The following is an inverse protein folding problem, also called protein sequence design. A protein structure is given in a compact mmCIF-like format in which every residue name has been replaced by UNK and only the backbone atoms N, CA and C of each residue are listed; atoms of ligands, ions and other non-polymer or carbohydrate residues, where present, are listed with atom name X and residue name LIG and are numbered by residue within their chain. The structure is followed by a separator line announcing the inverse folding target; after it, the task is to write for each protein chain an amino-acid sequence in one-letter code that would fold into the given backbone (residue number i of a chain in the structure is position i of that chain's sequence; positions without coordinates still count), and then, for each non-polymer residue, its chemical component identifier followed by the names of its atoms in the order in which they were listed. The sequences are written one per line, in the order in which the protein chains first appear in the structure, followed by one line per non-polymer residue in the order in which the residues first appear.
data_IF_474467787709
#
_entry.id   IF_474467787709
#
_cell.length_a   1.000
_cell.length_b   1.000
_cell.length_c   1.000
_cell.angle_alpha   90.00
_cell.angle_beta   90.00
_cell.angle_gamma   90.00
#
_symmetry.space_group_name_H-M   'P 1'
#
loop_
_entity.id
_entity.type
_entity.pdbx_description
1 polymer ?
#
# COMPACT_ATOMS: atom_id res chain seq x y z
N UNK A 1 126.59 58.98 115.49
CA UNK A 1 126.48 58.71 113.90
C UNK A 1 126.27 57.39 113.77
N UNK A 2 126.32 56.29 114.51
CA UNK A 2 125.88 55.08 114.48
C UNK A 2 124.49 54.49 114.93
N UNK A 3 124.09 55.47 116.16
CA UNK A 3 122.70 55.72 116.66
C UNK A 3 121.73 56.16 115.68
N UNK A 4 121.72 56.69 114.05
CA UNK A 4 121.28 56.87 112.94
C UNK A 4 120.70 55.96 112.33
N UNK A 5 122.34 55.29 111.97
CA UNK A 5 121.87 54.47 111.25
C UNK A 5 121.26 52.95 111.20
N UNK A 6 121.24 52.72 112.45
CA UNK A 6 120.46 51.95 113.51
C UNK A 6 118.81 52.16 113.23
N UNK A 7 118.65 53.29 113.88
CA UNK A 7 117.63 54.31 113.61
C UNK A 7 116.76 54.22 112.33
N UNK A 8 117.48 54.14 111.04
CA UNK A 8 117.38 54.08 109.76
C UNK A 8 116.88 52.93 109.42
N UNK A 9 117.59 51.77 110.20
CA UNK A 9 117.72 50.34 109.49
C UNK A 9 116.32 49.55 110.11
N UNK A 10 116.01 50.26 111.26
CA UNK A 10 114.43 49.77 111.93
C UNK A 10 113.71 50.54 111.00
N UNK A 11 113.37 51.73 111.04
CA UNK A 11 112.78 52.32 109.63
C UNK A 11 112.30 51.81 108.77
N UNK A 12 113.46 51.27 108.16
CA UNK A 12 113.70 50.61 106.97
C UNK A 12 112.69 48.96 107.12
N UNK A 13 113.41 48.41 107.68
CA UNK A 13 112.76 47.39 107.94
C UNK A 13 111.00 47.25 108.40
N UNK A 14 110.56 48.40 109.74
CA UNK A 14 109.51 48.69 109.79
C UNK A 14 108.58 48.74 108.36
N UNK A 15 109.01 49.74 107.44
CA UNK A 15 108.20 50.26 106.53
C UNK A 15 107.91 48.81 105.51
N UNK A 16 109.19 47.93 105.46
CA UNK A 16 109.33 47.18 104.14
C UNK A 16 108.23 46.18 105.11
N UNK A 17 108.31 45.81 106.36
CA UNK A 17 107.12 44.90 106.66
C UNK A 17 105.53 45.48 106.31
N UNK A 18 105.95 46.71 107.11
CA UNK A 18 104.24 47.45 106.68
C UNK A 18 103.55 47.18 105.01
N UNK A 19 104.68 46.99 104.01
CA UNK A 19 104.72 47.31 103.02
C UNK A 19 104.35 45.88 102.45
N UNK A 20 105.44 44.86 103.08
CA UNK A 20 104.69 43.79 102.78
C UNK A 20 103.65 42.90 102.85
N UNK A 21 102.86 43.29 104.04
CA UNK A 21 101.75 43.15 104.79
C UNK A 21 100.23 43.76 104.35
N UNK A 22 100.50 44.76 103.57
CA UNK A 22 99.64 45.80 102.46
C UNK A 22 99.38 44.87 101.39
N UNK A 23 100.59 44.56 100.89
CA UNK A 23 100.89 43.28 99.52
C UNK A 23 100.56 42.54 99.65
N UNK A 24 99.88 41.52 100.68
CA UNK A 24 99.67 40.36 101.24
C UNK A 24 98.14 40.87 101.03
N UNK A 25 97.36 41.30 102.57
CA UNK A 25 96.05 42.10 101.89
C UNK A 25 95.69 42.50 100.94
N UNK A 26 96.43 43.21 99.91
CA UNK A 26 96.07 43.57 98.37
C UNK A 26 95.73 42.35 97.36
N UNK A 27 96.76 41.26 97.57
CA UNK A 27 96.26 40.06 97.06
C UNK A 27 95.51 38.86 98.05
N UNK A 28 95.12 39.23 98.95
CA UNK A 28 94.31 38.34 99.23
C UNK A 28 92.93 39.05 99.53
N UNK A 29 92.67 40.40 98.95
CA UNK A 29 91.17 41.00 98.82
C UNK A 29 91.50 40.58 97.25
N UNK A 30 91.93 40.95 96.20
CA UNK A 30 92.21 40.48 94.57
C UNK A 30 91.85 39.07 94.50
N UNK A 31 92.32 38.12 95.52
CA UNK A 31 92.15 36.38 95.46
C UNK A 31 90.46 36.21 95.57
N UNK A 32 90.04 37.06 96.89
CA UNK A 32 88.67 36.79 97.35
C UNK A 32 87.70 37.09 96.15
N UNK A 33 88.02 38.49 95.78
CA UNK A 33 87.39 38.66 94.53
C UNK A 33 87.65 38.33 93.37
N UNK A 34 88.17 37.65 93.01
CA UNK A 34 88.72 36.69 92.10
C UNK A 34 87.92 35.55 92.29
N UNK A 35 87.80 35.06 93.66
CA UNK A 35 86.88 34.18 93.77
C UNK A 35 85.50 34.09 93.96
N UNK A 36 85.00 35.07 94.21
CA UNK A 36 83.63 35.34 94.46
C UNK A 36 83.07 35.63 92.91
N UNK A 37 83.93 36.68 91.96
CA UNK A 37 83.65 36.68 90.45
C UNK A 37 83.51 35.73 89.61
N UNK A 38 84.51 34.67 90.11
CA UNK A 38 84.72 33.17 89.20
C UNK A 38 83.17 32.88 89.92
N UNK A 39 82.96 32.23 90.98
CA UNK A 39 81.37 31.81 91.56
C UNK A 39 80.39 32.10 91.23
N UNK A 40 80.47 33.32 91.06
CA UNK A 40 79.07 34.53 90.06
C UNK A 40 78.70 33.93 88.89
N UNK A 41 79.99 34.04 87.97
CA UNK A 41 80.09 34.02 86.60
C UNK A 41 79.31 32.33 86.91
N UNK A 42 80.01 31.58 87.36
CA UNK A 42 80.04 30.16 87.32
C UNK A 42 78.13 29.91 87.34
N UNK A 43 77.68 30.70 88.38
CA UNK A 43 76.26 30.14 88.96
C UNK A 43 75.27 31.06 87.70
N UNK A 44 75.85 32.35 87.17
CA UNK A 44 75.05 32.35 86.20
C UNK A 44 75.00 32.03 84.63
N UNK A 45 76.47 31.20 84.58
CA UNK A 45 76.28 30.61 83.65
C UNK A 45 75.73 29.08 83.41
N UNK A 46 75.54 28.90 84.88
CA UNK A 46 74.48 27.22 84.92
C UNK A 46 73.60 28.05 85.17
N UNK A 47 72.91 28.84 85.55
CA UNK A 47 71.50 29.32 85.24
C UNK A 47 71.31 29.67 83.93
N UNK A 48 71.89 30.23 83.27
CA UNK A 48 71.52 30.31 81.72
C UNK A 48 71.88 29.31 80.88
N UNK A 49 72.26 28.07 81.38
CA UNK A 49 72.37 27.13 80.84
C UNK A 49 71.26 26.04 80.95
N UNK A 50 70.34 26.33 82.09
CA UNK A 50 69.42 25.78 82.76
C UNK A 50 68.50 26.53 81.69
N UNK A 51 68.33 27.49 81.83
CA UNK A 51 67.01 28.49 81.16
C UNK A 51 66.45 28.27 79.70
N UNK A 52 68.48 27.75 79.12
CA UNK A 52 68.78 27.50 77.62
C UNK A 52 67.91 25.98 76.88
N UNK A 53 68.28 24.90 78.04
CA UNK A 53 67.85 23.97 78.32
C UNK A 53 66.34 23.44 77.97
N UNK A 54 65.32 24.07 79.14
CA UNK A 54 63.89 24.61 79.48
C UNK A 54 63.43 25.00 78.27
N UNK A 55 63.74 26.18 77.60
CA UNK A 55 63.50 26.49 76.13
C UNK A 55 64.16 25.86 75.15
N UNK A 56 64.79 25.02 75.35
CA UNK A 56 65.17 23.64 74.16
C UNK A 56 63.71 22.79 73.97
N UNK A 57 63.67 21.96 75.54
CA UNK A 57 62.81 21.51 75.79
C UNK A 57 61.43 21.47 75.26
N UNK A 58 60.90 23.13 75.60
CA UNK A 58 59.85 23.33 75.15
C UNK A 58 59.47 23.71 74.18
N UNK A 59 60.50 24.22 73.35
CA UNK A 59 60.34 24.44 72.11
C UNK A 59 60.44 22.83 71.10
N UNK A 60 61.15 21.58 71.77
CA UNK A 60 60.80 20.79 71.43
C UNK A 60 59.47 19.83 71.04
N UNK A 61 59.00 19.88 72.11
CA UNK A 61 58.06 19.57 72.34
C UNK A 61 56.66 20.50 71.97
N UNK A 62 56.61 21.50 71.38
CA UNK A 62 55.62 22.44 71.02
C UNK A 62 55.77 21.93 69.25
N UNK A 63 57.01 21.50 68.88
CA UNK A 63 56.99 20.81 67.58
C UNK A 63 56.51 19.86 67.35
N UNK A 64 57.44 18.53 68.43
CA UNK A 64 56.49 17.30 68.57
C UNK A 64 54.51 17.46 67.98
N UNK A 65 54.22 18.50 69.14
CA UNK A 65 52.96 18.58 69.10
C UNK A 65 52.16 19.34 67.67
N UNK A 66 52.74 19.51 66.98
CA UNK A 66 52.36 20.50 66.01
C UNK A 66 52.56 19.19 64.76
N UNK A 67 53.39 18.41 65.07
CA UNK A 67 54.08 17.43 63.94
C UNK A 67 52.86 16.43 64.11
N UNK A 68 52.38 15.90 65.18
CA UNK A 68 51.23 14.93 65.47
C UNK A 68 50.41 15.30 65.02
N UNK A 69 49.60 16.74 65.28
CA UNK A 69 48.84 16.85 64.59
C UNK A 69 48.51 17.29 62.80
N UNK A 70 49.63 17.78 62.59
CA UNK A 70 49.69 17.71 61.16
C UNK A 70 49.70 16.23 60.81
N UNK A 71 49.92 15.06 61.33
CA UNK A 71 49.85 13.93 60.49
C UNK A 71 48.13 13.76 60.76
N UNK A 72 47.90 13.62 61.68
CA UNK A 72 46.65 13.34 61.94
C UNK A 72 45.56 14.08 60.56
N UNK A 73 45.37 15.42 60.79
CA UNK A 73 44.96 16.07 59.71
C UNK A 73 45.62 15.55 58.10
N UNK A 74 46.71 15.68 58.26
CA UNK A 74 46.57 14.88 56.65
C UNK A 74 45.78 13.28 56.81
N UNK A 75 45.97 12.58 57.51
CA UNK A 75 45.58 11.09 57.71
C UNK A 75 43.81 11.05 57.21
N UNK A 76 43.46 12.08 58.21
CA UNK A 76 41.95 12.34 58.11
C UNK A 76 41.43 12.82 56.48
N UNK A 77 42.25 13.98 55.97
CA UNK A 77 42.17 14.22 54.53
C UNK A 77 42.15 13.06 53.45
N UNK A 78 43.15 11.91 53.77
CA UNK A 78 43.25 10.86 53.21
C UNK A 78 42.11 10.41 53.29
N UNK A 79 41.88 9.95 54.54
CA UNK A 79 40.12 9.39 54.32
C UNK A 79 39.32 9.62 53.49
N UNK A 80 39.12 11.19 53.75
CA UNK A 80 38.20 12.03 53.05
C UNK A 80 38.08 11.72 51.77
N UNK A 81 38.93 12.07 51.19
CA UNK A 81 39.87 12.09 49.54
C UNK A 81 39.49 10.48 49.63
N UNK A 82 39.34 9.43 49.78
CA UNK A 82 39.48 8.05 49.99
C UNK A 82 37.97 7.36 49.36
N UNK A 83 37.28 8.34 50.52
CA UNK A 83 36.17 8.35 50.69
C UNK A 83 34.96 8.77 49.70
N UNK A 84 35.27 9.98 49.27
CA UNK A 84 35.06 10.92 47.66
C UNK A 84 35.40 10.36 46.60
N UNK A 85 36.52 9.27 46.24
CA UNK A 85 36.97 8.75 44.93
C UNK A 85 36.15 7.57 45.23
N UNK A 86 35.69 7.16 45.98
CA UNK A 86 34.89 5.60 45.67
C UNK A 86 33.43 6.21 45.64
N UNK A 87 32.60 6.84 46.62
CA UNK A 87 31.54 7.73 46.56
C UNK A 87 31.09 8.23 44.44
N UNK A 88 32.33 8.99 44.27
CA UNK A 88 32.71 9.57 42.93
C UNK A 88 32.20 8.10 41.28
N UNK A 89 33.15 7.19 41.92
CA UNK A 89 32.97 6.17 40.75
C UNK A 89 31.93 5.07 40.78
N UNK A 90 31.40 5.28 42.43
CA UNK A 90 29.95 4.29 42.32
C UNK A 90 28.57 5.33 41.47
N UNK A 91 28.90 6.50 41.70
CA UNK A 91 27.88 7.34 41.25
C UNK A 91 28.06 7.51 39.60
N UNK A 92 29.36 7.33 39.13
CA UNK A 92 29.92 7.23 37.37
C UNK A 92 29.25 6.05 37.33
N UNK A 93 29.01 5.07 37.58
CA UNK A 93 28.57 3.20 38.28
C UNK A 93 27.13 3.34 37.41
N UNK A 94 26.69 3.88 38.32
CA UNK A 94 25.01 3.62 38.29
C UNK A 94 24.68 4.78 37.23
N UNK A 95 24.99 6.03 36.95
CA UNK A 95 24.66 6.84 35.50
C UNK A 95 24.89 6.22 34.02
N UNK A 96 26.10 5.25 34.22
CA UNK A 96 26.59 4.58 33.26
C UNK A 96 25.69 3.42 32.65
N UNK A 97 25.35 2.67 33.97
CA UNK A 97 23.76 1.57 33.79
C UNK A 97 22.70 2.27 33.36
N UNK A 98 22.42 3.27 34.42
CA UNK A 98 21.17 4.08 33.89
C UNK A 98 21.50 4.53 31.96
N UNK A 99 22.07 5.29 31.97
CA UNK A 99 22.29 5.15 30.57
C UNK A 99 22.07 4.35 29.53
N UNK A 100 22.90 3.13 29.85
CA UNK A 100 23.08 1.95 29.13
C UNK A 100 21.64 1.37 28.96
N UNK A 101 20.99 1.54 29.93
CA UNK A 101 19.76 1.15 30.10
C UNK A 101 18.70 1.65 29.45
N UNK A 102 18.48 3.15 29.06
CA UNK A 102 17.78 4.27 28.11
C UNK A 102 17.94 4.20 26.88
N UNK A 103 19.36 3.45 26.64
CA UNK A 103 20.12 3.45 25.27
C UNK A 103 19.50 2.06 24.24
N UNK A 104 19.15 0.79 25.88
CA UNK A 104 18.46 -0.27 24.80
C UNK A 104 17.17 -0.31 24.80
N UNK A 105 16.45 0.35 25.45
CA UNK A 105 14.63 0.82 25.76
C UNK A 105 14.31 1.76 24.20
N UNK A 106 15.32 2.92 24.27
CA UNK A 106 15.10 3.43 22.75
C UNK A 106 15.21 2.96 21.62
N UNK A 107 16.50 1.96 21.36
CA UNK A 107 16.90 1.21 20.59
C UNK A 107 15.61 -0.12 20.41
N UNK A 108 15.10 -0.52 21.13
CA UNK A 108 14.02 -1.33 21.35
C UNK A 108 12.86 -0.26 20.38
N UNK A 109 12.59 0.42 21.44
CA UNK A 109 11.15 1.33 20.97
C UNK A 109 11.21 1.86 19.30
N UNK A 110 13.01 1.98 19.29
CA UNK A 110 13.22 2.59 17.62
C UNK A 110 12.68 1.46 16.32
N UNK A 111 12.96 0.18 16.90
CA UNK A 111 13.03 -1.07 16.57
C UNK A 111 11.41 -1.33 16.16
N UNK A 112 10.52 -1.22 17.34
CA UNK A 112 9.23 -1.43 16.91
C UNK A 112 8.44 -0.25 16.53
N UNK A 113 8.86 0.93 16.71
CA UNK A 113 8.25 2.02 15.82
C UNK A 113 8.88 1.44 13.79
N UNK A 114 9.50 1.14 13.48
CA UNK A 114 10.34 0.72 12.05
C UNK A 114 9.27 -0.53 11.54
N UNK A 115 9.40 -1.75 12.75
CA UNK A 115 8.03 -3.00 12.06
C UNK A 115 7.07 -2.59 12.06
N UNK A 116 6.71 -1.20 12.72
CA UNK A 116 5.06 -1.21 12.83
C UNK A 116 4.17 -0.46 11.22
N UNK A 117 5.06 1.20 10.72
CA UNK A 117 5.88 1.55 10.19
C UNK A 117 5.92 0.73 9.06
N UNK A 118 6.76 -0.21 8.61
CA UNK A 118 6.79 -1.67 7.76
C UNK A 118 5.33 -1.90 7.61
N UNK A 119 4.69 -2.39 8.25
CA UNK A 119 3.21 -2.76 8.79
C UNK A 119 2.39 -2.43 8.11
N UNK A 120 2.39 -0.82 8.43
CA UNK A 120 1.24 0.09 8.02
C UNK A 120 1.30 0.26 6.62
N UNK A 121 2.13 0.54 5.89
CA UNK A 121 2.74 0.38 4.88
C UNK A 121 2.59 -0.40 3.59
N UNK A 122 2.54 -1.82 4.27
CA UNK A 122 2.56 -2.71 2.91
C UNK A 122 0.78 -2.83 3.28
N UNK A 123 0.17 -2.94 4.62
CA UNK A 123 -1.26 -3.00 4.49
C UNK A 123 -1.98 -1.60 3.76
N UNK A 124 -1.58 -0.47 3.78
CA UNK A 124 -1.60 0.74 2.80
C UNK A 124 -1.44 0.41 1.56
N UNK A 125 -0.61 -0.28 0.90
CA UNK A 125 0.00 -0.29 -0.36
C UNK A 125 -1.17 -1.57 -1.10
N UNK A 126 -1.67 -2.79 0.26
CA UNK A 126 -3.00 -3.56 -0.11
C UNK A 126 -3.65 -3.19 -0.65
N UNK A 127 -4.77 -1.80 0.38
CA UNK A 127 -5.69 -0.89 0.41
C UNK A 127 -6.02 -0.19 -0.66
N UNK A 128 -4.66 0.14 -1.37
CA UNK A 128 -4.25 0.98 -2.68
C UNK A 128 -5.07 0.29 -3.85
N UNK A 129 -4.10 -0.74 -3.87
CA UNK A 129 -4.69 -1.71 -4.90
C UNK A 129 -5.92 -2.39 -5.06
N UNK A 130 -6.15 -2.57 -3.87
CA UNK A 130 -8.03 -2.81 -3.66
C UNK A 130 -8.43 -2.25 -4.07
N UNK A 131 -8.77 -0.59 -3.43
CA UNK A 131 -9.34 0.48 -4.62
C UNK A 131 -9.06 0.94 -5.75
N UNK A 132 -7.74 0.45 -6.41
CA UNK A 132 -7.94 0.70 -7.55
C UNK A 132 -8.65 -0.45 -8.71
N UNK A 133 -8.41 -1.43 -8.24
CA UNK A 133 -9.85 -2.77 -8.53
C UNK A 133 -11.06 -2.52 -8.46
N UNK A 134 -11.41 -2.12 -6.99
CA UNK A 134 -12.75 -1.73 -6.94
C UNK A 134 -13.43 -0.71 -7.87
N UNK A 135 -12.32 0.46 -8.21
CA UNK A 135 -12.37 1.89 -9.23
C UNK A 135 -12.75 1.06 -10.35
N UNK A 136 -11.78 0.36 -10.79
CA UNK A 136 -12.18 -0.03 -12.19
C UNK A 136 -13.31 -0.65 -12.79
N UNK A 137 -13.74 -2.02 -11.63
CA UNK A 137 -14.90 -2.72 -11.54
C UNK A 137 -16.40 -1.34 -11.89
N UNK A 138 -16.47 -0.67 -10.89
CA UNK A 138 -17.12 0.36 -10.64
C UNK A 138 -17.53 1.04 -11.96
N UNK A 139 -16.41 1.25 -12.85
CA UNK A 139 -16.13 2.20 -13.99
C UNK A 139 -17.21 1.28 -15.19
N UNK A 140 -16.59 -0.40 -14.87
CA UNK A 140 -17.04 -0.95 -16.14
C UNK A 140 -18.46 -1.23 -15.82
N UNK A 141 -19.12 -1.36 -14.82
CA UNK A 141 -20.72 -1.15 -14.42
C UNK A 141 -21.16 0.30 -14.71
N UNK A 142 -20.88 1.04 -14.24
CA UNK A 142 -21.33 2.27 -14.65
C UNK A 142 -21.53 2.31 -16.51
N UNK A 143 -20.59 1.92 -17.02
CA UNK A 143 -20.85 2.12 -18.62
C UNK A 143 -21.71 0.85 -19.04
N UNK A 144 -21.34 -0.63 -18.35
CA UNK A 144 -22.73 -1.22 -18.87
C UNK A 144 -24.53 -0.71 -18.39
N UNK A 145 -24.40 0.00 -17.08
CA UNK A 145 -25.71 0.59 -17.03
C UNK A 145 -26.12 2.22 -17.98
N UNK A 146 -24.92 2.84 -18.28
CA UNK A 146 -25.24 3.79 -19.63
C UNK A 146 -25.28 3.14 -20.95
N UNK A 147 -25.07 1.92 -21.53
CA UNK A 147 -25.29 0.88 -22.52
C UNK A 147 -26.73 0.33 -22.09
N UNK A 148 -27.26 -0.05 -21.45
CA UNK A 148 -28.48 -0.83 -21.04
C UNK A 148 -29.38 1.00 -20.77
N UNK A 149 -29.42 1.54 -20.36
CA UNK A 149 -29.85 2.86 -20.60
C UNK A 149 -30.42 3.70 -21.73
N UNK A 150 -29.22 3.57 -22.22
CA UNK A 150 -29.22 4.06 -23.50
C UNK A 150 -30.19 3.02 -24.93
N UNK A 151 -30.38 1.78 -24.33
CA UNK A 151 -31.07 0.90 -25.28
C UNK A 151 -32.37 1.02 -24.75
N UNK A 152 -32.63 1.21 -23.56
CA UNK A 152 -33.90 1.41 -22.73
C UNK A 152 -34.84 2.41 -23.62
N UNK A 153 -34.28 3.56 -23.34
CA UNK A 153 -34.13 5.08 -23.90
C UNK A 153 -34.49 5.05 -25.10
N UNK A 154 -34.25 4.21 -26.14
CA UNK A 154 -33.99 4.05 -27.23
C UNK A 154 -35.54 3.18 -28.10
N UNK A 155 -36.50 3.94 -28.35
CA UNK A 155 -37.56 3.36 -28.77
C UNK A 155 -36.89 2.39 -29.95
N UNK A 156 -36.48 2.38 -30.99
CA UNK A 156 -36.08 1.93 -32.07
C UNK A 156 -35.66 0.40 -31.08
N UNK A 157 -34.95 0.53 -29.87
CA UNK A 157 -34.62 -0.75 -29.66
C UNK A 157 -35.29 -1.77 -28.70
N UNK A 158 -35.86 -1.03 -28.37
CA UNK A 158 -37.25 -1.61 -27.78
C UNK A 158 -38.21 -2.55 -28.99
N UNK A 159 -38.39 -1.43 -29.75
CA UNK A 159 -38.99 -2.33 -30.66
C UNK A 159 -38.67 -3.25 -31.39
N UNK A 160 -37.32 -3.22 -31.98
CA UNK A 160 -36.47 -4.48 -32.81
C UNK A 160 -36.60 -5.59 -31.19
N UNK A 161 -36.39 -5.24 -30.15
CA UNK A 161 -36.33 -6.50 -28.96
C UNK A 161 -37.91 -7.13 -29.36
N UNK A 162 -39.35 -6.11 -29.08
CA UNK A 162 -40.24 -7.03 -29.62
C UNK A 162 -40.13 -7.41 -30.45
N UNK A 163 -40.05 -7.44 -31.89
CA UNK A 163 -40.16 -7.74 -33.08
C UNK A 163 -39.06 -9.14 -32.88
N UNK A 164 -38.03 -9.22 -32.44
CA UNK A 164 -37.39 -10.30 -32.16
C UNK A 164 -38.09 -11.73 -31.57
N UNK A 165 -38.47 -10.90 -30.35
CA UNK A 165 -38.91 -11.72 -29.57
C UNK A 165 -40.66 -12.02 -30.02
N UNK A 166 -41.61 -11.10 -30.19
CA UNK A 166 -43.06 -11.38 -30.42
C UNK A 166 -43.60 -12.39 -32.03
N UNK A 167 -42.31 -11.87 -33.02
CA UNK A 167 -42.15 -12.02 -34.27
C UNK A 167 -41.54 -12.92 -35.06
N UNK A 168 -40.14 -12.15 -34.70
CA UNK A 168 -39.47 -13.24 -36.00
C UNK A 168 -38.78 -14.94 -35.00
N UNK A 169 -38.93 -14.67 -34.09
CA UNK A 169 -38.56 -15.87 -32.80
C UNK A 169 -39.58 -17.25 -33.43
N UNK A 170 -40.93 -16.52 -32.95
CA UNK A 170 -42.08 -17.69 -33.08
C UNK A 170 -42.04 -17.74 -34.84
N UNK A 171 -42.05 -17.31 -35.31
CA UNK A 171 -42.02 -17.33 -37.12
C UNK A 171 -40.88 -18.48 -37.34
N UNK A 172 -39.31 -17.94 -36.78
CA UNK A 172 -38.52 -18.71 -37.26
C UNK A 172 -38.76 -20.16 -36.25
N UNK A 173 -39.79 -20.65 -35.30
CA UNK A 173 -39.29 -21.78 -34.80
C UNK A 173 -40.56 -22.63 -35.43
N UNK A 174 -41.23 -21.77 -35.60
CA UNK A 174 -42.91 -22.34 -36.57
C UNK A 174 -42.08 -23.08 -37.85
N UNK A 175 -41.25 -22.60 -38.27
CA UNK A 175 -40.90 -22.85 -39.67
C UNK A 175 -39.65 -24.06 -39.44
N UNK A 176 -39.37 -24.16 -38.21
CA UNK A 176 -38.24 -25.39 -38.14
C UNK A 176 -39.03 -26.47 -37.79
N UNK A 177 -39.81 -26.16 -37.14
CA UNK A 177 -41.17 -27.34 -36.76
C UNK A 177 -41.67 -28.04 -37.43
N UNK A 178 -42.05 -27.03 -38.82
CA UNK A 178 -42.57 -27.81 -40.09
C UNK A 178 -41.45 -28.22 -41.07
N UNK A 179 -40.66 -27.27 -41.27
CA UNK A 179 -39.13 -29.11 -41.94
C UNK A 179 -38.88 -29.83 -41.32
N UNK A 180 -39.01 -30.11 -39.94
CA UNK A 180 -38.61 -31.15 -38.90
C UNK A 180 -39.46 -32.42 -38.90
N UNK A 181 -40.91 -31.82 -39.18
CA UNK A 181 -42.02 -32.73 -39.95
C UNK A 181 -42.22 -33.22 -41.05
N UNK A 182 -41.55 -32.26 -42.59
CA UNK A 182 -41.35 -32.95 -43.37
C UNK A 182 -40.03 -33.88 -43.54
N UNK A 183 -39.21 -33.68 -42.39
CA UNK A 183 -37.78 -34.71 -42.20
C UNK A 183 -38.16 -35.91 -41.72
N UNK A 184 -39.36 -35.71 -40.62
CA UNK A 184 -40.47 -37.19 -39.91
C UNK A 184 -40.58 -37.74 -40.84
N UNK A 185 -41.41 -37.58 -42.05
CA UNK A 185 -42.53 -37.89 -42.97
C UNK A 185 -41.15 -38.94 -44.12
N UNK A 186 -40.30 -38.15 -44.28
CA UNK A 186 -39.05 -38.72 -45.75
C UNK A 186 -37.96 -39.25 -45.40
N UNK A 187 -37.56 -38.99 -44.16
CA UNK A 187 -35.80 -39.22 -43.16
C UNK A 187 -35.89 -40.25 -42.56
N UNK A 188 -36.29 -39.55 -40.90
CA UNK A 188 -36.53 -40.22 -39.66
C UNK A 188 -37.57 -40.61 -39.31
N UNK A 189 -38.67 -41.51 -39.41
CA UNK A 189 -39.75 -41.69 -38.73
C UNK A 189 -40.02 -41.42 -37.45
N UNK A 190 -38.85 -41.78 -36.62
CA UNK A 190 -38.59 -42.13 -35.15
C UNK A 190 -38.36 -40.76 -34.78
N UNK A 191 -38.30 -39.49 -35.13
CA UNK A 191 -37.93 -38.50 -34.83
C UNK A 191 -39.42 -37.60 -33.80
N UNK A 192 -38.79 -37.34 -32.77
CA UNK A 192 -39.79 -36.79 -31.21
C UNK A 192 -39.80 -34.89 -31.82
N UNK A 193 -41.16 -34.64 -32.45
CA UNK A 193 -41.17 -33.39 -32.53
C UNK A 193 -41.76 -32.45 -31.38
N UNK A 194 -41.13 -32.01 -30.45
CA UNK A 194 -41.74 -31.52 -29.44
C UNK A 194 -41.63 -29.96 -29.63
N UNK A 195 -42.76 -29.11 -30.09
CA UNK A 195 -43.03 -27.71 -30.54
C UNK A 195 -41.87 -26.77 -29.41
N UNK A 196 -41.84 -26.70 -28.31
CA UNK A 196 -41.48 -26.08 -26.97
C UNK A 196 -40.17 -26.42 -27.03
N UNK A 197 -39.55 -27.51 -27.74
CA UNK A 197 -37.98 -28.04 -27.56
C UNK A 197 -37.56 -27.87 -28.69
N UNK A 198 -36.90 -26.58 -29.53
CA UNK A 198 -36.79 -26.33 -30.61
C UNK A 198 -34.99 -26.52 -30.68
N UNK A 199 -34.20 -26.13 -29.93
CA UNK A 199 -32.82 -26.41 -29.40
C UNK A 199 -32.57 -28.40 -29.77
N UNK A 200 -33.28 -28.37 -28.68
CA UNK A 200 -33.70 -30.39 -28.53
C UNK A 200 -33.58 -31.28 -29.94
N UNK A 201 -34.67 -30.60 -30.60
CA UNK A 201 -35.17 -30.19 -31.82
C UNK A 201 -33.92 -30.61 -32.82
N UNK A 202 -33.42 -29.54 -32.85
CA UNK A 202 -32.20 -28.95 -33.45
C UNK A 202 -30.83 -30.51 -33.67
N UNK A 203 -30.68 -30.32 -32.15
CA UNK A 203 -29.93 -31.55 -31.69
C UNK A 203 -30.21 -33.28 -32.38
N UNK A 204 -31.31 -33.26 -32.91
CA UNK A 204 -31.66 -34.84 -32.89
C UNK A 204 -31.43 -34.66 -34.20
N UNK A 205 -32.31 -33.51 -35.02
CA UNK A 205 -31.75 -33.22 -36.77
C UNK A 205 -30.24 -33.81 -37.34
N UNK A 206 -29.28 -32.66 -36.64
CA UNK A 206 -27.84 -33.19 -36.31
C UNK A 206 -27.59 -34.26 -36.78
N UNK A 207 -27.91 -35.43 -35.73
CA UNK A 207 -27.64 -36.61 -35.48
C UNK A 207 -27.72 -37.39 -36.72
N UNK A 208 -28.86 -37.07 -37.65
CA UNK A 208 -29.27 -38.07 -38.86
C UNK A 208 -27.66 -37.94 -39.79
N UNK A 209 -27.07 -39.06 -39.57
CA UNK A 209 -25.87 -38.80 -40.83
C UNK A 209 -26.35 -39.33 -41.98
N UNK A 210 -27.79 -40.11 -42.62
CA UNK A 210 -27.89 -41.00 -43.46
C UNK A 210 -28.81 -39.98 -44.05
N UNK A 211 -28.72 -39.40 -45.77
CA UNK A 211 -29.98 -38.40 -46.13
C UNK A 211 -29.70 -39.26 -47.46
N UNK A 212 -31.24 -40.13 -47.96
CA UNK A 212 -31.28 -41.04 -48.92
C UNK A 212 -31.37 -40.42 -50.07
N UNK A 213 -31.89 -39.46 -50.32
CA UNK A 213 -32.16 -38.12 -52.12
C UNK A 213 -31.63 -37.40 -51.85
N UNK A 214 -31.75 -36.54 -53.40
CA UNK A 214 -31.03 -35.26 -53.62
C UNK A 214 -32.11 -34.03 -53.00
N UNK A 215 -33.32 -34.54 -52.43
CA UNK A 215 -34.42 -33.89 -52.18
C UNK A 215 -34.32 -33.99 -50.37
N UNK A 216 -33.87 -34.70 -50.23
CA UNK A 216 -33.98 -35.05 -48.51
C UNK A 216 -32.26 -34.06 -48.18
N UNK A 217 -31.46 -33.72 -49.07
CA UNK A 217 -30.42 -33.47 -48.69
C UNK A 217 -30.63 -31.72 -48.82
N UNK A 218 -31.67 -31.19 -49.96
CA UNK A 218 -32.39 -30.07 -49.49
C UNK A 218 -32.34 -29.69 -48.36
N UNK A 219 -33.58 -30.32 -48.03
CA UNK A 219 -34.31 -30.75 -46.78
C UNK A 219 -33.34 -30.24 -45.73
N UNK A 220 -32.03 -30.74 -45.67
CA UNK A 220 -31.15 -30.18 -44.39
C UNK A 220 -30.15 -29.51 -45.05
N UNK A 221 -30.56 -29.00 -45.51
CA UNK A 221 -29.52 -27.41 -46.04
C UNK A 221 -30.52 -26.38 -45.77
N UNK A 222 -31.82 -26.22 -45.81
CA UNK A 222 -33.00 -25.07 -45.21
C UNK A 222 -32.76 -25.52 -43.82
N UNK A 223 -32.71 -26.60 -43.20
CA UNK A 223 -33.02 -27.29 -41.79
C UNK A 223 -32.02 -26.18 -41.19
N UNK A 224 -30.57 -26.59 -41.50
CA UNK A 224 -29.29 -26.01 -40.76
C UNK A 224 -29.19 -24.48 -41.24
N UNK A 225 -29.94 -23.54 -42.29
CA UNK A 225 -29.70 -22.35 -42.90
C UNK A 225 -30.88 -21.85 -41.89
N UNK A 226 -32.07 -22.53 -41.27
CA UNK A 226 -33.06 -21.40 -40.73
C UNK A 226 -32.58 -21.89 -39.00
N UNK A 227 -31.58 -23.17 -38.69
CA UNK A 227 -31.12 -23.40 -37.42
C UNK A 227 -30.28 -22.23 -37.06
N UNK A 228 -29.40 -21.98 -38.03
CA UNK A 228 -28.54 -20.77 -38.11
C UNK A 228 -29.25 -19.42 -37.08
N UNK A 229 -30.31 -19.68 -38.57
CA UNK A 229 -31.15 -18.17 -38.29
C UNK A 229 -31.57 -18.18 -36.86
N UNK A 230 -31.88 -18.85 -36.31
CA UNK A 230 -32.68 -19.17 -35.05
C UNK A 230 -31.76 -19.52 -33.97
N UNK A 231 -30.32 -19.60 -34.13
CA UNK A 231 -29.47 -19.45 -33.01
C UNK A 231 -28.64 -17.74 -33.04
N UNK A 232 -28.62 -17.06 -34.16
CA UNK A 232 -28.62 -15.10 -34.09
C UNK A 232 -29.68 -14.96 -33.35
N UNK A 233 -30.76 -15.33 -33.33
CA UNK A 233 -31.94 -14.42 -32.83
C UNK A 233 -31.90 -14.75 -31.29
N UNK A 234 -31.56 -16.15 -30.80
CA UNK A 234 -30.91 -16.21 -29.16
C UNK A 234 -29.50 -15.77 -28.67
N UNK A 235 -29.13 -15.31 -29.67
CA UNK A 235 -27.58 -14.97 -28.62
C UNK A 235 -27.32 -14.02 -27.72
N UNK A 236 -26.97 -14.12 -27.05
CA UNK A 236 -26.95 -13.66 -25.85
C UNK A 236 -25.66 -12.60 -25.84
N UNK A 237 -24.52 -12.51 -26.38
CA UNK A 237 -23.51 -12.05 -26.39
C UNK A 237 -23.49 -10.84 -27.24
N UNK A 238 -24.59 -10.61 -27.75
CA UNK A 238 -25.56 -9.37 -28.95
C UNK A 238 -25.92 -8.93 -27.89
N UNK A 239 -25.23 -7.79 -27.64
CA UNK A 239 -26.29 -6.45 -26.53
C UNK A 239 -27.37 -5.36 -26.86
N UNK A 240 -27.53 -4.97 -28.19
CA UNK A 240 -27.99 -4.34 -28.97
C UNK A 240 -29.30 -5.40 -29.55
N UNK A 241 -30.83 -5.87 -29.62
CA UNK A 241 -31.59 -5.72 -30.09
C UNK A 241 -31.54 -5.57 -31.85
N UNK A 242 -31.14 -4.74 -32.31
CA UNK A 242 -30.70 -3.67 -33.50
C UNK A 242 -30.07 -5.12 -34.66
N UNK A 243 -28.94 -5.11 -33.63
CA UNK A 243 -27.80 -5.66 -34.51
C UNK A 243 -28.52 -7.12 -34.53
N UNK A 244 -29.16 -7.69 -33.58
CA UNK A 244 -29.72 -9.21 -33.71
C UNK A 244 -30.35 -9.00 -35.28
N UNK A 245 -31.69 -8.27 -35.34
CA UNK A 245 -32.31 -7.72 -36.27
C UNK A 245 -31.25 -7.99 -37.80
N UNK A 246 -30.27 -7.32 -37.74
CA UNK A 246 -29.23 -6.73 -39.17
C UNK A 246 -29.03 -8.31 -39.53
N UNK A 247 -28.16 -8.92 -38.33
CA UNK A 247 -27.72 -9.78 -38.48
C UNK A 247 -28.56 -11.35 -38.83
N UNK A 248 -29.75 -11.44 -38.61
CA UNK A 248 -30.53 -12.03 -38.84
C UNK A 248 -30.94 -11.68 -40.80
N UNK A 249 -31.21 -10.92 -40.85
CA UNK A 249 -31.15 -10.35 -41.96
C UNK A 249 -30.64 -10.39 -43.16
N UNK A 250 -29.15 -10.27 -42.80
CA UNK A 250 -28.20 -10.62 -43.64
C UNK A 250 -28.03 -12.31 -43.82
N UNK A 251 -28.41 -12.94 -43.11
CA UNK A 251 -28.49 -14.37 -42.71
C UNK A 251 -29.23 -14.90 -43.40
N UNK A 252 -30.69 -14.50 -43.92
CA UNK A 252 -31.97 -14.88 -44.33
C UNK A 252 -31.51 -14.49 -45.60
N UNK A 253 -30.72 -13.32 -46.23
CA UNK A 253 -30.56 -12.88 -47.33
C UNK A 253 -30.00 -14.03 -48.10
N UNK A 254 -28.73 -14.68 -47.76
CA UNK A 254 -27.65 -15.47 -47.77
C UNK A 254 -28.28 -16.75 -47.62
N UNK A 255 -29.15 -17.08 -47.12
CA UNK A 255 -30.06 -18.24 -47.58
C UNK A 255 -30.59 -18.71 -48.59
N UNK A 256 -31.85 -17.42 -48.90
CA UNK A 256 -32.47 -17.17 -49.40
C UNK A 256 -32.03 -17.09 -50.91
N UNK A 257 -30.50 -16.53 -51.63
CA UNK A 257 -29.85 -16.82 -52.17
C UNK A 257 -29.61 -18.18 -52.67
N UNK A 258 -29.11 -18.59 -51.74
CA UNK A 258 -28.56 -20.49 -51.84
C UNK A 258 -29.82 -21.06 -51.83
N UNK A 259 -31.19 -20.78 -51.41
CA UNK A 259 -32.24 -21.83 -51.40
C UNK A 259 -33.42 -21.70 -52.68
N UNK A 260 -33.61 -20.31 -53.22
CA UNK A 260 -34.05 -20.18 -54.29
C UNK A 260 -33.64 -20.74 -55.59
N UNK A 261 -32.70 -21.81 -55.68
CA UNK A 261 -32.69 -22.92 -56.86
C UNK A 261 -33.49 -23.77 -56.93
N UNK A 262 -34.60 -23.83 -55.47
CA UNK A 262 -35.30 -25.04 -55.57
C UNK A 262 -36.80 -24.86 -55.57
N UNK A 263 -37.51 -23.97 -55.59
CA UNK A 263 -38.55 -23.25 -56.00
C UNK A 263 -39.74 -23.98 -54.64
N UNK A 264 -39.39 -23.92 -53.47
CA UNK A 264 -40.10 -24.15 -52.44
C UNK A 264 -41.39 -23.12 -51.93
N UNK A 265 -42.35 -23.40 -52.35
CA UNK A 265 -43.73 -22.62 -52.00
C UNK A 265 -43.47 -22.09 -50.74
N UNK A 266 -43.28 -23.01 -48.93
CA UNK A 266 -43.49 -22.62 -47.97
C UNK A 266 -42.18 -21.96 -47.49
N UNK A 267 -41.20 -22.26 -48.29
CA UNK A 267 -39.70 -20.72 -48.47
C UNK A 267 -40.02 -19.37 -48.59
N UNK A 268 -40.78 -19.77 -49.35
CA UNK A 268 -41.28 -18.47 -50.05
C UNK A 268 -41.99 -17.62 -49.38
N UNK A 269 -42.74 -17.99 -48.59
CA UNK A 269 -44.09 -17.86 -47.67
C UNK A 269 -43.30 -17.39 -46.32
N UNK A 270 -42.49 -18.36 -46.05
CA UNK A 270 -41.25 -18.25 -44.54
C UNK A 270 -40.70 -16.73 -45.00
N UNK A 271 -39.99 -16.64 -46.13
CA UNK A 271 -39.30 -15.60 -46.32
C UNK A 271 -39.68 -14.57 -46.34
N UNK A 272 -41.22 -14.27 -47.38
CA UNK A 272 -42.00 -13.47 -47.56
C UNK A 272 -42.75 -12.46 -45.84
N UNK A 273 -43.01 -13.80 -45.48
CA UNK A 273 -43.28 -13.36 -43.93
C UNK A 273 -42.44 -12.16 -43.11
N UNK A 274 -41.17 -13.44 -43.13
CA UNK A 274 -39.96 -12.68 -42.10
C UNK A 274 -39.47 -11.32 -43.18
N UNK A 275 -39.64 -11.36 -44.36
CA UNK A 275 -39.53 -9.62 -44.94
C UNK A 275 -40.13 -8.90 -44.99
N UNK A 276 -41.54 -8.72 -44.95
CA UNK A 276 -42.83 -8.36 -44.24
C UNK A 276 -42.36 -7.78 -42.67
N UNK A 277 -42.55 -8.97 -41.88
CA UNK A 277 -42.25 -8.44 -40.57
C UNK A 277 -41.35 -7.34 -40.13
N UNK A 278 -39.86 -7.33 -40.96
CA UNK A 278 -38.60 -6.51 -41.12
C UNK A 278 -39.11 -5.58 -42.16
N UNK A 279 -40.12 -5.50 -42.96
CA UNK A 279 -40.92 -4.54 -43.50
C UNK A 279 -41.64 -3.25 -42.88
N UNK A 280 -41.69 -3.92 -42.17
CA UNK A 280 -42.89 -2.80 -40.61
C UNK A 280 -42.06 -2.47 -40.16
N UNK A 281 -40.64 -2.95 -40.05
CA UNK A 281 -39.21 -2.11 -39.09
C UNK A 281 -39.26 -0.49 -39.98
N UNK A 282 -39.16 -0.80 -41.39
CA UNK A 282 -38.74 0.04 -42.45
C UNK A 282 -39.93 1.15 -43.19
N UNK A 283 -41.25 0.48 -43.38
CA UNK A 283 -42.46 1.23 -43.59
C UNK A 283 -43.35 1.83 -42.46
N UNK A 284 -43.85 1.36 -41.48
CA UNK A 284 -44.48 1.67 -40.53
C UNK A 284 -44.33 2.70 -39.42
N UNK A 285 -42.79 2.81 -39.15
CA UNK A 285 -42.79 3.79 -37.72
C UNK A 285 -41.11 4.87 -38.04
N UNK A 286 -40.23 4.31 -39.05
CA UNK A 286 -39.65 4.82 -39.44
C UNK A 286 -39.39 5.74 -41.01
N UNK A 287 -39.57 7.21 -41.22
CA UNK A 287 -39.06 7.45 -42.43
C UNK A 287 -37.92 7.15 -43.18
N UNK A 288 -37.66 6.31 -43.22
CA UNK A 288 -36.83 5.74 -44.72
C UNK A 288 -35.08 5.98 -44.20
N UNK A 289 -35.09 6.98 -43.57
CA UNK A 289 -33.26 7.03 -43.27
C UNK A 289 -32.37 6.54 -42.17
N UNK A 290 -33.09 6.28 -40.99
CA UNK A 290 -32.24 6.19 -39.62
C UNK A 290 -31.51 4.80 -39.90
N UNK A 291 -32.25 3.80 -40.77
CA UNK A 291 -31.58 2.49 -41.11
C UNK A 291 -30.86 2.69 -41.95
N UNK A 292 -31.08 3.44 -43.02
CA UNK A 292 -29.78 3.88 -44.10
C UNK A 292 -28.25 4.61 -42.81
N UNK A 293 -28.42 5.25 -42.29
CA UNK A 293 -27.76 6.13 -41.08
C UNK A 293 -26.55 4.89 -40.48
N UNK A 294 -27.68 4.49 -39.63
CA UNK A 294 -26.40 3.22 -39.02
C UNK A 294 -25.86 2.11 -40.09
N UNK A 295 -26.26 1.80 -41.62
CA UNK A 295 -25.63 1.26 -42.37
C UNK A 295 -24.96 2.37 -42.78
N UNK A 296 -24.66 3.53 -43.41
CA UNK A 296 -23.73 4.38 -43.42
C UNK A 296 -22.42 4.53 -42.79
N UNK A 297 -22.85 4.67 -41.58
CA UNK A 297 -21.24 4.73 -40.50
C UNK A 297 -20.42 3.44 -40.89
N UNK A 298 -20.74 2.60 -40.77
CA UNK A 298 -20.19 1.42 -40.97
C UNK A 298 -19.68 0.76 -42.43
N UNK A 299 -19.58 1.89 -43.17
CA UNK A 299 -18.76 1.76 -44.12
C UNK A 299 -19.33 0.68 -45.92
N UNK A 300 -20.36 -0.49 -45.32
CA UNK A 300 -21.00 -1.14 -45.98
C UNK A 300 -22.50 -0.37 -46.53
N UNK A 301 -21.60 0.12 -48.13
CA UNK A 301 -23.10 0.21 -48.81
C UNK A 301 -23.68 -0.49 -48.67
N UNK A 302 -25.54 -0.46 -48.46
CA UNK A 302 -26.49 -1.80 -48.66
C UNK A 302 -26.46 -1.74 -50.18
N UNK A 303 -25.92 -2.75 -50.59
CA UNK A 303 -26.09 -3.44 -52.25
C UNK A 303 -27.75 -3.00 -52.35
N UNK A 304 -29.07 -3.20 -51.47
CA UNK A 304 -30.20 -2.60 -51.62
C UNK A 304 -30.59 -2.54 -53.30
N UNK A 305 -29.73 -1.41 -53.52
CA UNK A 305 -30.14 -0.74 -54.96
C UNK A 305 -29.74 -1.16 -56.22
N UNK A 306 -28.98 -2.12 -56.32
CA UNK A 306 -28.66 -2.87 -57.66
C UNK A 306 -28.53 -4.02 -58.26
N UNK A 307 -29.11 -5.05 -57.69
CA UNK A 307 -29.03 -6.00 -58.51
C UNK A 307 -30.58 -7.62 -57.90
N UNK A 308 -31.21 -7.34 -56.88
CA UNK A 308 -33.07 -7.91 -56.96
C UNK A 308 -33.94 -7.88 -56.34
N UNK A 309 -34.08 -6.70 -55.80
CA UNK A 309 -35.00 -6.09 -54.94
C UNK A 309 -36.49 -5.60 -56.31
N UNK A 310 -35.84 -4.98 -57.25
CA UNK A 310 -36.90 -4.24 -57.79
C UNK A 310 -37.87 -5.36 -58.64
N UNK A 311 -37.48 -6.81 -59.37
CA UNK A 311 -37.86 -7.76 -59.77
C UNK A 311 -39.03 -8.76 -59.10
N UNK A 312 -38.60 -8.27 -57.11
CA UNK A 312 -39.32 -8.77 -56.39
C UNK A 312 -40.86 -8.63 -56.32
N UNK A 313 -40.41 -7.42 -55.88
CA UNK A 313 -41.66 -6.44 -55.19
C UNK A 313 -42.76 -6.63 -56.65
N UNK A 314 -42.27 -6.00 -58.09
CA UNK A 314 -43.01 -6.16 -59.01
C UNK A 314 -44.01 -7.84 -59.05
N UNK A 315 -43.30 -8.34 -59.19
CA UNK A 315 -44.10 -9.97 -59.01
C UNK A 315 -44.83 -9.99 -58.13
N UNK A 316 -44.84 -9.21 -57.08
CA UNK A 316 -45.85 -9.92 -56.53
C UNK A 316 -46.95 -9.03 -56.10
N UNK A 317 -46.85 -7.66 -56.54
CA UNK A 317 -47.76 -6.66 -56.88
C UNK A 317 -48.79 -7.18 -58.16
N UNK A 318 -48.02 -8.21 -58.97
CA UNK A 318 -49.18 -8.21 -60.42
C UNK A 318 -49.95 -9.58 -60.11
N UNK A 319 -49.20 -10.28 -59.03
CA UNK A 319 -50.05 -11.38 -58.49
C UNK A 319 -51.35 -11.40 -57.93
N UNK A 320 -51.47 -10.18 -57.27
CA UNK A 320 -52.88 -9.49 -56.50
C UNK A 320 -53.69 -9.23 -57.30
N UNK A 321 -53.23 -8.62 -58.18
CA UNK A 321 -54.43 -8.30 -59.24
C UNK A 321 -55.41 -9.29 -60.13
N UNK A 322 -54.42 -10.81 -60.16
CA UNK A 322 -54.96 -11.95 -60.98
C UNK A 322 -56.36 -12.38 -60.66
N UNK A 323 -56.39 -12.08 -58.99
CA UNK A 323 -56.82 -13.09 -58.48
C UNK A 323 -58.27 -12.67 -57.31
N UNK A 324 -58.71 -11.28 -58.07
CA UNK A 324 -59.45 -11.10 -56.83
C UNK A 324 -60.94 -11.30 -58.27
N UNK A 325 -62.21 -11.52 -57.77
CA UNK A 325 -63.04 -11.89 -58.25
C UNK A 325 -64.26 -11.07 -59.04
N UNK A 326 -64.71 -10.92 -60.18
CA UNK A 326 -65.49 -9.93 -60.87
C UNK A 326 -66.93 -9.81 -60.09
N UNK A 327 -66.86 -9.01 -59.27
CA UNK A 327 -68.07 -8.25 -58.69
C UNK A 327 -68.45 -7.26 -59.65
N UNK A 328 -69.71 -7.19 -60.49
CA UNK A 328 -70.31 -6.91 -61.06
C UNK A 328 -71.52 -6.04 -60.26
N UNK A 329 -70.87 -4.77 -60.61
CA UNK A 329 -72.29 -4.13 -59.80
C UNK A 329 -73.37 -3.68 -60.93
N UNK A 330 -74.07 -4.26 -60.28
CA UNK A 330 -75.62 -3.95 -60.41
C UNK A 330 -76.48 -2.25 -60.82
N UNK A 331 -76.27 -1.93 -62.06
CA UNK A 331 -76.92 -0.69 -62.17
C UNK A 331 -78.58 -0.19 -62.24
N UNK A 332 -78.68 0.80 -60.98
CA UNK A 332 -79.65 1.48 -60.73
C UNK A 332 -80.37 1.86 -60.04
N UNK A 333 -81.19 2.96 -60.50
CA UNK A 333 -82.79 3.19 -60.07
C UNK A 333 -82.58 3.92 -58.01
N UNK A 334 -82.98 5.03 -57.56
CA UNK A 334 -83.72 6.37 -58.40
C UNK A 334 -82.89 7.56 -57.54
#
# INVERSE_FOLDING_TARGET
SEQKIEELEKRVASTTEQYKEQLKQEAEKAAQLLKETTERLTREKEELNQQLNEKWRSAEQAHVKDQEKFITDISELRRQLQELDTQSREEIRLLREDAQLKAREYDHAVRDLKQEKESVADESAKLIQENIFLQDDNEQLRQQNTTLQDILNSDIELQCHSIVRDKLTPLTKNYLVHLAREIQKSVAPSLDIKVNDVSGLITQVNKIIIWPDDKALQLKQKFDAVSDLYATLQDKTVIRPSEKVTKFYEQLNDADQVIKTHRDPTWKRYTANAAAILGIILTGIFPGLIVLGIMALRGSSPKFWESAGQTFFASSSGEIVKNVPDVVMNKGIK
#
